data_IF_594424074952
#
_entry.id   IF_594424074952
#
_cell.length_a   1.000
_cell.length_b   1.000
_cell.length_c   1.000
_cell.angle_alpha   90.00
_cell.angle_beta   90.00
_cell.angle_gamma   90.00
#
_symmetry.space_group_name_H-M   'P 1'
#
loop_
_entity.id
_entity.type
_entity.pdbx_description
1 polymer ?
#
# COMPACT_ATOMS: atom_id res chain seq x y z
N UNK A 1 -1.04 -9.12 -13.27
CA UNK A 1 -1.40 -8.71 -13.96
C UNK A 1 -2.78 -9.78 -14.18
N UNK A 2 -3.92 -9.28 -15.28
CA UNK A 2 -5.08 -10.27 -15.67
C UNK A 2 -6.09 -9.40 -16.14
N UNK A 3 -7.07 -9.83 -16.80
CA UNK A 3 -8.26 -9.21 -16.74
C UNK A 3 -9.39 -8.99 -15.93
N UNK A 4 -10.31 -8.09 -16.00
CA UNK A 4 -11.36 -7.79 -15.13
C UNK A 4 -11.54 -9.15 -14.18
N UNK A 5 -12.29 -9.36 -12.71
CA UNK A 5 -12.83 -10.84 -12.19
C UNK A 5 -11.41 -11.81 -12.16
N UNK A 6 -10.31 -11.62 -12.94
CA UNK A 6 -9.24 -12.69 -12.39
C UNK A 6 -8.76 -12.75 -11.14
N UNK A 7 -9.73 -11.79 -10.33
CA UNK A 7 -9.23 -11.86 -8.57
C UNK A 7 -8.18 -11.59 -8.29
N UNK A 8 -7.53 -10.39 -8.89
CA UNK A 8 -6.34 -9.44 -8.95
C UNK A 8 -5.97 -8.94 -7.57
N UNK A 9 -6.58 -8.25 -6.84
CA UNK A 9 -7.22 -7.18 -6.22
C UNK A 9 -7.80 -8.46 -5.06
N UNK A 10 -7.91 -9.54 -4.63
CA UNK A 10 -8.58 -10.60 -4.18
C UNK A 10 -7.52 -11.00 -3.37
N UNK A 11 -6.29 -11.43 -4.46
CA UNK A 11 -5.26 -12.07 -4.12
C UNK A 11 -4.19 -11.27 -3.67
N UNK A 12 -4.19 -10.21 -3.94
CA UNK A 12 -3.41 -9.17 -3.32
C UNK A 12 -4.06 -8.89 -1.87
N UNK A 13 -4.81 -8.52 -1.49
CA UNK A 13 -5.97 -8.51 -0.47
C UNK A 13 -5.57 -10.04 0.98
N UNK A 14 -5.41 -11.08 0.34
CA UNK A 14 -4.92 -12.83 0.28
C UNK A 14 -3.78 -12.41 0.96
N UNK A 15 -3.17 -11.84 0.34
CA UNK A 15 -1.18 -12.29 0.84
C UNK A 15 -0.77 -10.91 1.71
N UNK A 16 -1.63 -9.82 1.92
CA UNK A 16 -1.44 -8.68 2.28
C UNK A 16 -1.96 -9.48 4.10
N UNK A 17 -2.94 -9.84 3.80
CA UNK A 17 -3.80 -10.56 5.06
C UNK A 17 -4.99 -9.74 5.20
N UNK A 18 -5.20 -8.78 4.51
CA UNK A 18 -6.58 -7.64 4.86
C UNK A 18 -8.00 -9.12 4.62
N UNK A 19 -7.92 -9.82 3.70
CA UNK A 19 -9.12 -10.84 3.56
C UNK A 19 -9.71 -11.10 5.11
N UNK A 20 -10.73 -10.49 4.91
CA UNK A 20 -11.72 -11.66 6.10
C UNK A 20 -12.15 -12.36 6.08
N UNK A 21 -12.88 -12.84 4.76
CA UNK A 21 -13.78 -14.41 4.64
C UNK A 21 -13.40 -15.04 3.39
N UNK A 22 -13.84 -16.08 3.28
CA UNK A 22 -13.51 -17.27 2.38
C UNK A 22 -12.83 -18.15 3.12
N UNK A 23 -11.90 -19.22 2.31
CA UNK A 23 -10.98 -20.36 3.10
C UNK A 23 -10.02 -20.02 2.10
N UNK A 24 -8.51 -20.09 2.98
CA UNK A 24 -7.42 -20.01 2.73
C UNK A 24 -7.26 -21.42 2.59
N UNK A 25 -7.00 -22.40 1.52
CA UNK A 25 -6.43 -23.76 1.54
C UNK A 25 -5.04 -24.04 1.86
N UNK A 26 -4.38 -23.21 1.66
CA UNK A 26 -2.66 -22.72 1.53
C UNK A 26 -1.76 -22.11 2.19
N UNK A 27 -0.51 -22.62 2.80
CA UNK A 27 0.00 -21.65 4.03
C UNK A 27 0.61 -20.69 3.07
N UNK A 28 0.56 -19.34 4.14
CA UNK A 28 1.42 -17.98 2.99
C UNK A 28 2.96 -18.26 4.36
N UNK A 29 4.19 -18.61 3.78
CA UNK A 29 5.33 -18.46 3.85
C UNK A 29 6.24 -17.23 3.65
N UNK A 30 6.98 -16.61 4.79
CA UNK A 30 7.62 -15.56 5.24
C UNK A 30 9.18 -15.71 5.61
N UNK A 31 9.84 -15.42 4.17
CA UNK A 31 11.59 -15.98 4.86
C UNK A 31 11.77 -17.60 5.09
N UNK A 32 10.67 -18.71 5.10
CA UNK A 32 10.74 -19.58 5.35
C UNK A 32 10.24 -19.91 6.35
N UNK A 33 9.55 -19.15 7.07
CA UNK A 33 8.43 -19.14 8.64
C UNK A 33 6.93 -18.66 7.44
N UNK A 34 5.79 -19.23 8.63
CA UNK A 34 4.87 -19.40 8.47
C UNK A 34 4.39 -17.93 8.83
N UNK A 35 3.38 -17.45 8.06
CA UNK A 35 2.81 -16.16 8.04
C UNK A 35 2.25 -16.30 9.23
N UNK A 36 2.68 -15.21 10.36
CA UNK A 36 1.54 -14.56 11.50
C UNK A 36 1.60 -12.96 11.12
N UNK A 37 0.22 -13.10 11.19
CA UNK A 37 -0.39 -11.73 10.44
C UNK A 37 0.06 -10.36 11.33
N UNK A 38 -0.21 -10.84 12.78
CA UNK A 38 0.48 -9.82 13.53
C UNK A 38 1.35 -9.53 13.87
N UNK A 39 2.62 -10.00 13.70
CA UNK A 39 3.89 -9.89 12.52
C UNK A 39 4.06 -9.28 11.64
N UNK A 40 3.43 -9.95 10.32
CA UNK A 40 3.51 -9.02 9.25
C UNK A 40 2.73 -8.01 8.99
N UNK A 41 1.91 -7.89 10.05
CA UNK A 41 1.36 -6.23 9.31
C UNK A 41 2.35 -5.00 9.80
N UNK A 42 3.24 -5.39 10.55
CA UNK A 42 4.22 -4.76 11.10
C UNK A 42 5.81 -4.31 10.10
N UNK A 43 5.31 -5.37 9.26
CA UNK A 43 7.02 -5.47 8.04
C UNK A 43 5.58 -4.98 6.80
N UNK A 44 4.97 -5.04 6.48
CA UNK A 44 4.41 -5.04 5.33
C UNK A 44 3.79 -4.15 5.22
N UNK A 45 3.48 -3.11 4.06
CA UNK A 45 2.89 -1.99 3.12
C UNK A 45 1.80 -2.23 2.44
N UNK A 46 0.87 -1.34 2.73
CA UNK A 46 -0.89 -1.47 1.71
C UNK A 46 -0.99 -0.15 1.51
N UNK A 47 -1.07 0.19 0.25
CA UNK A 47 -1.67 1.03 -0.54
C UNK A 47 -2.58 1.14 -0.83
N UNK A 48 -4.11 1.59 -0.62
CA UNK A 48 -5.21 1.07 -1.55
C UNK A 48 -5.02 2.36 -2.31
N UNK A 49 -6.60 1.92 -3.67
CA UNK A 49 -6.15 2.78 -4.64
C UNK A 49 -6.75 3.86 -4.36
N UNK A 50 -7.38 4.47 -3.11
CA UNK A 50 -8.08 5.25 -2.85
C UNK A 50 -7.71 6.04 -1.55
N UNK A 51 -6.75 7.65 -1.49
CA UNK A 51 -5.88 7.94 -0.76
C UNK A 51 -6.92 8.00 0.45
N UNK A 52 -6.40 7.98 1.60
CA UNK A 52 -7.49 8.55 3.15
C UNK A 52 -6.44 9.58 3.75
N UNK A 53 -6.69 10.94 3.14
CA UNK A 53 -5.33 11.78 3.72
C UNK A 53 -6.45 12.75 5.20
N UNK A 54 -5.66 13.65 5.43
CA UNK A 54 -5.99 14.20 6.48
C UNK A 54 -5.76 15.84 5.43
N UNK A 55 -6.57 16.28 4.91
CA UNK A 55 -6.40 17.70 4.05
C UNK A 55 -6.10 18.84 4.16
N UNK A 56 -5.92 18.88 5.65
CA UNK A 56 -4.90 20.13 6.17
C UNK A 56 -4.06 19.89 6.89
N UNK A 57 -3.12 18.94 6.35
CA UNK A 57 -1.74 18.38 6.64
C UNK A 57 -0.95 18.71 5.45
N UNK A 58 -0.29 19.34 5.86
CA UNK A 58 1.56 19.26 5.02
C UNK A 58 1.92 17.67 4.54
N UNK A 59 2.48 17.82 3.46
CA UNK A 59 3.20 16.18 3.17
C UNK A 59 4.20 16.14 4.61
N UNK A 60 4.98 17.02 4.80
CA UNK A 60 5.85 16.51 5.96
C UNK A 60 5.11 16.31 6.80
N UNK A 61 4.40 16.98 7.51
CA UNK A 61 3.85 16.76 8.48
C UNK A 61 3.04 15.44 9.08
N UNK A 62 2.49 14.92 6.95
CA UNK A 62 1.71 13.49 7.37
C UNK A 62 3.17 12.49 6.96
N UNK A 63 3.77 12.84 6.79
CA UNK A 63 5.15 11.75 7.08
C UNK A 63 5.27 11.89 8.38
N UNK A 64 5.78 12.62 8.87
CA UNK A 64 6.01 13.26 9.85
C UNK A 64 5.34 12.25 11.48
N UNK A 65 4.33 12.05 10.99
CA UNK A 65 2.84 11.71 11.81
C UNK A 65 3.40 9.89 11.93
N UNK A 66 3.32 9.59 10.53
CA UNK A 66 3.52 8.32 9.79
C UNK A 66 4.21 8.14 10.86
N UNK A 67 5.50 8.89 10.38
CA UNK A 67 7.32 8.54 10.97
C UNK A 67 6.97 7.68 12.58
N UNK A 68 6.07 9.23 13.67
CA UNK A 68 6.42 9.24 15.07
C UNK A 68 5.56 7.41 14.86
N UNK A 69 4.74 7.22 14.13
CA UNK A 69 3.89 6.32 14.86
C UNK A 69 4.39 4.89 14.59
N UNK A 70 5.24 4.70 13.48
CA UNK A 70 5.61 3.36 12.81
C UNK A 70 7.11 2.97 13.37
N UNK A 71 7.83 4.41 14.09
CA UNK A 71 9.37 4.29 14.16
C UNK A 71 9.08 4.12 15.77
N UNK A 72 10.49 3.12 16.46
CA UNK A 72 10.47 3.39 17.71
C UNK A 72 11.00 4.10 18.27
N UNK A 73 10.20 4.06 19.69
CA UNK A 73 10.99 5.25 20.61
C UNK A 73 12.07 5.54 20.78
N UNK A 74 13.29 4.91 20.68
CA UNK A 74 14.60 4.72 21.01
C UNK A 74 15.26 6.03 20.04
N UNK A 75 14.50 5.81 18.73
CA UNK A 75 15.39 6.59 17.95
C UNK A 75 14.91 8.20 18.02
N UNK A 76 15.62 8.85 18.22
CA UNK A 76 15.82 11.07 19.09
C UNK A 76 14.86 11.55 17.62
N UNK A 77 14.59 12.44 17.96
CA UNK A 77 13.65 13.21 17.16
C UNK A 77 14.44 13.37 15.91
N UNK A 78 15.39 14.15 15.98
CA UNK A 78 16.48 14.54 14.87
C UNK A 78 16.64 13.68 13.80
N UNK A 79 16.65 12.12 14.32
CA UNK A 79 17.07 11.27 13.36
C UNK A 79 15.77 10.76 12.58
N UNK A 80 14.77 11.57 13.36
CA UNK A 80 12.71 11.35 12.32
C UNK A 80 12.89 11.82 11.89
N UNK A 81 13.59 13.19 11.56
CA UNK A 81 13.49 14.53 10.67
C UNK A 81 14.11 13.83 9.74
N UNK A 82 15.48 13.81 10.40
CA UNK A 82 16.19 13.35 8.98
C UNK A 82 15.95 12.15 7.95
N UNK A 83 14.76 11.22 8.65
CA UNK A 83 14.71 10.10 7.91
C UNK A 83 13.19 10.42 7.07
N UNK A 84 12.29 11.02 7.26
CA UNK A 84 11.37 11.93 6.77
C UNK A 84 11.94 12.97 5.75
N UNK A 85 12.87 13.41 5.60
CA UNK A 85 13.32 14.25 4.73
C UNK A 85 13.99 13.32 3.72
N UNK A 86 14.51 12.09 4.05
CA UNK A 86 15.23 11.26 2.88
C UNK A 86 14.20 10.48 2.11
N UNK A 87 12.84 10.08 3.26
CA UNK A 87 11.87 9.80 1.97
C UNK A 87 11.56 10.71 1.36
N UNK A 88 11.16 12.00 1.47
CA UNK A 88 10.39 12.86 0.69
C UNK A 88 11.67 13.01 -0.46
N UNK A 89 12.85 13.04 -0.21
CA UNK A 89 13.29 12.90 -1.63
C UNK A 89 13.33 11.92 -1.93
N UNK A 90 13.52 10.75 -1.77
CA UNK A 90 13.40 9.10 -2.46
C UNK A 90 11.95 8.87 -3.12
N UNK A 91 10.64 9.44 -2.58
CA UNK A 91 9.47 9.43 -3.76
C UNK A 91 9.86 11.30 -4.28
N UNK A 92 11.00 12.02 -4.72
CA UNK A 92 10.71 13.21 -5.48
C UNK A 92 9.60 14.11 -5.16
N UNK A 93 9.22 14.51 -4.01
CA UNK A 93 8.45 15.52 -3.64
C UNK A 93 8.85 16.49 -2.58
N UNK A 94 10.33 16.59 -2.26
CA UNK A 94 10.64 17.37 -1.57
C UNK A 94 10.50 19.28 -1.63
N UNK A 95 10.38 19.33 -3.08
CA UNK A 95 9.76 20.62 -3.45
C UNK A 95 8.38 21.05 -2.95
N UNK A 96 7.43 19.94 -2.83
CA UNK A 96 5.82 20.64 -2.04
C UNK A 96 5.65 20.23 -0.69
N UNK A 97 6.66 19.93 0.11
CA UNK A 97 7.10 19.37 1.13
C UNK A 97 6.01 20.03 2.02
N UNK A 98 5.93 21.15 1.72
CA UNK A 98 5.64 22.25 2.98
C UNK A 98 3.76 22.74 2.29
N UNK A 99 3.11 22.01 0.67
CA UNK A 99 2.18 22.13 0.19
C UNK A 99 1.00 21.69 1.36
N UNK A 100 0.07 22.44 1.68
CA UNK A 100 -1.12 21.62 2.07
C UNK A 100 -1.67 21.09 0.97
N UNK A 101 -2.40 19.16 1.65
CA UNK A 101 -2.98 18.57 0.88
C UNK A 101 -3.69 18.96 0.09
N UNK A 102 -4.83 20.22 0.58
CA UNK A 102 -6.18 20.33 0.03
C UNK A 102 -6.31 20.97 -1.07
N UNK A 103 -5.39 20.96 -2.40
CA UNK A 103 -4.58 21.49 -3.71
C UNK A 103 -4.71 20.39 -4.93
N UNK A 104 -3.59 19.51 -4.45
CA UNK A 104 -2.43 18.73 -4.99
C UNK A 104 -2.86 17.42 -4.86
N UNK A 105 -3.57 16.24 -6.03
CA UNK A 105 -3.78 15.24 -6.37
C UNK A 105 -2.70 14.42 -6.35
N UNK A 106 -1.39 14.49 -4.91
CA UNK A 106 -0.56 13.64 -5.43
C UNK A 106 -0.68 12.88 -4.55
N UNK A 107 -0.92 10.91 -4.84
CA UNK A 107 -0.76 10.08 -3.69
C UNK A 107 1.01 9.92 -3.17
N UNK A 108 0.69 9.97 -1.98
CA UNK A 108 1.66 9.60 -1.09
C UNK A 108 1.77 8.31 -0.77
N UNK A 109 3.40 7.53 -1.48
CA UNK A 109 3.76 6.59 -0.35
C UNK A 109 4.53 6.81 0.37
N UNK A 110 4.22 6.52 1.72
CA UNK A 110 4.79 6.77 2.46
C UNK A 110 5.27 4.64 3.23
N UNK A 111 6.05 4.35 2.13
CA UNK A 111 6.43 2.39 2.12
C UNK A 111 7.86 2.68 2.30
N UNK A 112 8.90 3.44 2.62
CA UNK A 112 10.42 3.26 2.70
C UNK A 112 9.93 2.27 4.19
N UNK A 113 9.68 2.09 5.01
CA UNK A 113 10.43 1.18 6.46
C UNK A 113 9.46 0.13 6.25
N UNK A 114 9.19 -0.48 5.37
CA UNK A 114 8.50 -1.87 4.92
C UNK A 114 8.83 -2.62 3.98
N UNK A 115 9.18 -4.35 4.41
CA UNK A 115 9.84 -4.87 3.52
C UNK A 115 8.94 -5.48 2.14
N UNK A 116 8.05 -5.41 2.38
CA UNK A 116 6.71 -5.93 1.44
C UNK A 116 6.08 -4.34 1.23
N UNK A 117 5.56 -4.54 0.63
CA UNK A 117 5.23 -3.10 -0.01
C UNK A 117 3.83 -3.91 -0.71
N UNK A 118 2.34 -3.69 -0.90
CA UNK A 118 1.46 -3.97 -1.77
C UNK A 118 0.84 -3.00 -2.01
N UNK A 119 0.25 -2.68 -3.60
CA UNK A 119 -0.39 -1.59 -4.01
C UNK A 119 -1.68 -2.02 -5.12
N UNK A 120 -2.80 -1.66 -4.98
CA UNK A 120 -3.99 -1.78 -5.57
C UNK A 120 -3.84 -1.03 -6.81
N UNK A 121 -3.26 -1.09 -7.84
CA UNK A 121 -3.69 -0.31 -9.06
C UNK A 121 -3.13 0.97 -9.33
N UNK A 122 -2.09 1.11 -8.65
CA UNK A 122 -0.86 2.74 -8.43
C UNK A 122 -1.09 3.78 -9.54
N UNK A 123 -1.70 3.23 -10.57
CA UNK A 123 -0.88 4.01 -12.15
C UNK A 123 -2.73 4.54 -12.25
N UNK A 124 -3.46 4.01 -11.72
CA UNK A 124 -5.21 3.76 -11.93
C UNK A 124 -5.62 5.64 -12.37
N UNK A 125 -6.28 6.05 -13.10
CA UNK A 125 -6.54 7.80 -12.80
C UNK A 125 -5.42 8.50 -13.31
N UNK A 126 -4.39 8.01 -13.68
CA UNK A 126 -2.85 8.45 -13.91
C UNK A 126 -2.74 9.29 -15.53
N UNK A 127 -2.13 10.40 -15.83
CA UNK A 127 -1.90 10.58 -17.33
C UNK A 127 -0.63 9.18 -17.25
N UNK A 128 -0.19 9.35 -18.80
CA UNK A 128 1.32 8.05 -18.81
C UNK A 128 2.14 8.83 -18.26
N UNK A 129 2.81 10.63 -17.90
CA UNK A 129 3.80 10.94 -17.27
C UNK A 129 3.91 10.83 -15.95
N UNK A 130 2.80 10.69 -15.11
CA UNK A 130 2.48 10.87 -13.99
C UNK A 130 2.76 9.16 -13.45
N UNK A 131 1.66 8.41 -14.45
CA UNK A 131 2.37 7.02 -14.16
C UNK A 131 3.88 6.48 -14.13
N UNK A 132 4.60 6.85 -15.13
CA UNK A 132 5.51 6.62 -15.46
C UNK A 132 6.59 7.40 -14.31
N UNK A 133 6.63 8.38 -13.33
CA UNK A 133 7.23 8.88 -12.32
C UNK A 133 6.55 8.11 -10.94
N UNK A 134 5.49 7.66 -11.12
CA UNK A 134 5.07 6.61 -10.31
C UNK A 134 6.27 5.54 -9.86
N UNK A 135 5.97 4.61 -11.50
CA UNK A 135 6.46 3.20 -11.59
C UNK A 135 8.26 3.53 -11.35
N UNK A 136 8.53 4.92 -11.68
CA UNK A 136 9.91 5.31 -11.26
C UNK A 136 10.27 5.29 -9.58
N UNK A 137 9.73 6.16 -8.97
CA UNK A 137 9.43 5.87 -8.02
C UNK A 137 9.67 4.52 -6.90
N UNK A 138 8.25 3.77 -7.38
CA UNK A 138 8.81 2.41 -7.05
C UNK A 138 9.87 1.42 -7.21
N UNK A 139 10.31 1.59 -8.27
CA UNK A 139 11.85 1.11 -8.51
C UNK A 139 12.80 1.92 -7.83
N UNK A 140 13.38 2.84 -7.38
CA UNK A 140 13.74 3.58 -6.55
C UNK A 140 13.67 3.05 -5.42
N UNK A 141 12.33 2.52 -4.74
CA UNK A 141 12.16 1.66 -3.62
C UNK A 141 12.42 0.56 -3.31
N UNK A 142 12.40 -0.32 -4.99
CA UNK A 142 12.13 -1.62 -4.58
C UNK A 142 14.11 -1.89 -4.44
N UNK A 143 14.96 -0.74 -5.03
CA UNK A 143 16.03 -0.58 -5.33
C UNK A 143 16.45 -1.05 -3.55
N UNK A 144 16.68 -0.34 -2.74
CA UNK A 144 16.45 -0.38 -1.52
C UNK A 144 16.45 -1.42 -0.53
N UNK A 145 16.39 -3.06 -0.77
CA UNK A 145 16.09 -4.60 -0.90
C UNK A 145 14.24 -4.64 -0.27
N UNK A 146 13.55 -4.09 -0.93
CA UNK A 146 12.19 -4.10 -1.13
C UNK A 146 11.40 -4.67 -1.63
N UNK A 147 10.44 -5.56 -1.27
CA UNK A 147 9.36 -6.60 -2.47
C UNK A 147 8.51 -5.45 -2.11
N UNK A 148 8.20 -5.23 -3.53
CA UNK A 148 7.03 -4.29 -4.26
C UNK A 148 6.16 -5.39 -4.70
N UNK A 149 5.09 -5.84 -4.55
CA UNK A 149 3.99 -6.31 -5.25
C UNK A 149 2.67 -5.46 -5.61
N UNK A 150 1.99 -5.26 -6.98
CA UNK A 150 1.16 -4.73 -7.45
C UNK A 150 0.72 -5.08 -8.23
N UNK A 151 -0.65 -4.72 -8.24
CA UNK A 151 -1.80 -5.12 -9.47
C UNK A 151 -1.90 -4.23 -10.16
N UNK A 152 -1.58 -4.28 -11.61
CA UNK A 152 -1.57 -3.14 -12.93
C UNK A 152 -2.61 -3.44 -13.87
N UNK A 153 -3.95 -2.36 -13.90
CA UNK A 153 -4.66 -2.52 -15.19
C UNK A 153 -4.17 -1.95 -16.16
N UNK A 154 -4.08 -2.42 -17.24
CA UNK A 154 -3.20 -2.01 -19.11
C UNK A 154 -2.81 -0.58 -18.76
N UNK A 155 -1.26 -1.61 -18.25
CA UNK A 155 0.44 -0.65 -18.41
C UNK A 155 0.59 -0.26 -20.03
N UNK A 156 1.09 1.03 -20.09
CA UNK A 156 2.37 1.14 -21.37
C UNK A 156 3.13 0.16 -21.62
N UNK A 157 4.17 0.06 -22.24
CA UNK A 157 4.76 -0.44 -22.46
C UNK A 157 6.14 -0.26 -21.67
N UNK A 158 6.55 1.24 -21.72
CA UNK A 158 7.66 1.57 -20.70
C UNK A 158 6.91 1.33 -19.11
N UNK A 159 6.37 1.00 -18.84
CA UNK A 159 5.34 0.11 -17.27
C UNK A 159 5.43 -1.03 -17.19
N UNK A 160 5.46 -1.64 -18.31
CA UNK A 160 5.46 -2.92 -18.35
C UNK A 160 6.63 -3.54 -18.13
N UNK A 161 7.22 -2.87 -18.84
CA UNK A 161 9.38 -3.27 -18.99
C UNK A 161 9.48 -2.81 -17.52
N UNK A 162 9.09 -1.86 -16.52
CA UNK A 162 9.62 -1.58 -14.93
C UNK A 162 9.34 -3.07 -14.03
N UNK A 163 8.68 -4.14 -14.63
CA UNK A 163 8.70 -4.99 -13.63
C UNK A 163 9.73 -6.02 -13.70
N UNK A 164 10.37 -6.86 -12.64
CA UNK A 164 11.23 -7.44 -12.74
C UNK A 164 10.59 -8.78 -12.58
N UNK A 165 9.35 -9.16 -12.35
CA UNK A 165 8.74 -10.49 -12.37
C UNK A 165 7.07 -10.44 -12.69
N UNK A 166 6.17 -10.85 -13.07
CA UNK A 166 5.16 -11.00 -13.62
C UNK A 166 4.42 -11.84 -13.17
N UNK A 167 3.15 -12.14 -12.72
CA UNK A 167 1.93 -13.06 -12.44
C UNK A 167 0.79 -12.42 -13.77
N UNK A 168 0.72 -13.48 -14.73
CA UNK A 168 -0.75 -13.78 -15.00
C UNK A 168 -1.46 -14.33 -14.85
N UNK A 169 -2.91 -13.59 -14.80
CA UNK A 169 -4.61 -13.97 -14.08
C UNK A 169 -5.85 -14.54 -15.37
N UNK A 170 -6.21 -15.46 -15.44
CA UNK A 170 -7.45 -15.33 -16.46
C UNK A 170 -8.44 -15.18 -15.65
N UNK A 171 -9.81 -15.09 -15.99
CA UNK A 171 -10.94 -15.11 -14.95
C UNK A 171 -11.24 -16.43 -14.46
N UNK A 172 -11.47 -16.84 -12.99
CA UNK A 172 -11.71 -17.68 -12.27
C UNK A 172 -10.10 -17.92 -11.22
N UNK A 173 -9.51 -16.94 -11.50
CA UNK A 173 -8.67 -16.77 -10.68
C UNK A 173 -7.31 -17.98 -10.50
N UNK A 174 -7.62 -18.59 -11.77
CA UNK A 174 -6.19 -19.43 -12.40
C UNK A 174 -4.86 -18.64 -12.81
N UNK A 175 -3.87 -18.90 -12.79
CA UNK A 175 -2.52 -18.85 -12.97
C UNK A 175 -2.64 -19.26 -14.38
N UNK A 176 -2.10 -18.13 -15.29
CA UNK A 176 -1.29 -18.76 -16.96
C UNK A 176 -0.31 -18.59 -17.49
N UNK A 177 0.67 -17.55 -16.44
CA UNK A 177 1.91 -17.50 -16.55
C UNK A 177 2.55 -16.50 -15.02
N UNK A 178 3.60 -17.31 -14.99
CA UNK A 178 4.29 -16.27 -13.37
C UNK A 178 6.21 -16.72 -13.47
N UNK A 179 6.69 -15.33 -13.63
CA UNK A 179 8.23 -15.32 -13.80
C UNK A 179 8.32 -14.13 -14.35
N UNK A 180 9.85 -14.30 -14.68
CA UNK A 180 10.55 -13.20 -15.15
C UNK A 180 10.00 -12.23 -16.52
N UNK A 181 10.17 -11.36 -17.10
CA UNK A 181 9.64 -10.60 -17.94
C UNK A 181 10.90 -11.08 -19.09
N UNK A 182 12.05 -10.93 -18.24
CA UNK A 182 12.87 -10.43 -19.00
C UNK A 182 13.63 -9.13 -20.29
N UNK A 183 14.72 -9.62 -20.70
CA UNK A 183 15.32 -7.66 -21.75
C UNK A 183 13.90 -7.65 -23.04
N UNK A 184 13.30 -6.77 -22.50
CA UNK A 184 12.35 -6.37 -23.71
C UNK A 184 11.02 -7.39 -23.44
N UNK A 185 10.87 -7.81 -22.56
CA UNK A 185 9.68 -9.09 -22.71
C UNK A 185 9.94 -10.15 -23.46
N UNK A 186 11.17 -10.27 -23.59
CA UNK A 186 11.32 -11.74 -24.46
C UNK A 186 11.03 -13.06 -23.56
N UNK A 187 11.24 -12.94 -22.73
CA UNK A 187 11.20 -14.36 -22.19
C UNK A 187 9.47 -15.34 -21.99
N UNK A 188 8.99 -13.49 -21.63
CA UNK A 188 7.21 -13.67 -21.80
C UNK A 188 6.82 -13.81 -23.41
N UNK A 189 7.40 -13.56 -24.04
CA UNK A 189 7.12 -13.52 -26.08
C UNK A 189 7.41 -15.14 -26.30
N UNK A 190 8.81 -15.28 -25.80
CA UNK A 190 9.48 -16.59 -26.08
C UNK A 190 8.01 -17.66 -25.60
N UNK A 191 7.24 -17.65 -24.01
CA UNK A 191 6.42 -18.56 -23.38
C UNK A 191 5.46 -18.62 -24.78
N UNK A 192 4.90 -17.34 -24.75
CA UNK A 192 3.38 -17.66 -25.79
C UNK A 192 3.58 -17.14 -27.17
N UNK A 193 5.18 -17.38 -27.84
CA UNK A 193 5.58 -17.61 -29.57
C UNK A 193 5.51 -19.00 -29.27
N UNK A 194 5.41 -19.98 -28.61
CA UNK A 194 4.97 -20.80 -28.90
C UNK A 194 3.80 -21.23 -28.86
N UNK A 195 2.75 -20.93 -28.30
CA UNK A 195 1.39 -21.00 -28.57
C UNK A 195 0.70 -19.58 -29.67
N UNK A 196 0.42 -20.35 -30.99
CA UNK A 196 -0.25 -19.09 -31.56
C UNK A 196 -1.73 -18.87 -31.57
N UNK A 197 -1.36 -17.58 -31.18
CA UNK A 197 -2.89 -16.65 -30.86
C UNK A 197 -4.19 -17.31 -32.26
N UNK A 198 -3.46 -17.48 -33.10
CA UNK A 198 -4.75 -18.20 -33.91
C UNK A 198 -5.37 -19.46 -33.66
N UNK A 199 -4.56 -20.26 -33.06
CA UNK A 199 -4.86 -21.79 -32.75
C UNK A 199 -5.59 -21.79 -31.54
N UNK A 200 -5.63 -20.83 -30.69
CA UNK A 200 -6.11 -20.79 -29.55
C UNK A 200 -7.67 -20.35 -29.31
N UNK A 201 -8.49 -19.28 -30.46
CA UNK A 201 -9.64 -19.73 -30.89
C UNK A 201 -10.29 -20.80 -31.28
N UNK A 202 -9.36 -20.78 -32.06
CA UNK A 202 -9.85 -22.61 -32.78
C UNK A 202 -9.60 -24.18 -32.36
N UNK A 203 -8.89 -23.87 -31.24
CA UNK A 203 -8.47 -25.29 -30.08
C UNK A 203 -9.59 -25.30 -28.58
N UNK A 204 -9.73 -23.97 -28.40
CA UNK A 204 -10.48 -24.15 -26.95
C UNK A 204 -9.48 -24.50 -25.69
N UNK A 205 -8.45 -24.14 -26.20
CA UNK A 205 -7.46 -24.63 -24.95
C UNK A 205 -7.78 -24.03 -23.65
N UNK A 206 -7.17 -24.63 -22.39
CA UNK A 206 -7.48 -23.82 -21.14
C UNK A 206 -5.70 -23.43 -21.55
N UNK A 207 -5.32 -22.00 -21.23
CA UNK A 207 -4.06 -21.45 -20.62
C UNK A 207 -3.61 -21.85 -19.53
N UNK A 208 -4.16 -22.31 -18.45
CA UNK A 208 -4.09 -22.52 -16.69
C UNK A 208 -3.64 -24.09 -17.07
N UNK A 209 -4.03 -24.65 -17.81
CA UNK A 209 -3.94 -26.31 -18.28
C UNK A 209 -2.41 -26.21 -18.93
N UNK A 210 -2.58 -25.28 -19.81
CA UNK A 210 -0.89 -25.10 -20.86
C UNK A 210 0.35 -24.86 -19.39
N UNK A 211 0.25 -23.92 -18.35
CA UNK A 211 0.78 -23.38 -17.47
C UNK A 211 1.39 -24.52 -16.66
N UNK A 212 -0.14 -25.10 -16.47
CA UNK A 212 0.71 -26.92 -15.53
C UNK A 212 1.31 -27.72 -16.39
N UNK A 213 1.48 -27.92 -17.57
CA UNK A 213 2.02 -28.46 -18.32
C UNK A 213 3.58 -28.21 -18.66
N UNK A 214 3.54 -26.51 -18.60
CA UNK A 214 5.31 -25.98 -18.52
C UNK A 214 6.32 -26.24 -18.05
N UNK A 215 7.09 -26.41 -18.56
CA UNK A 215 8.39 -26.50 -17.45
C UNK A 215 8.27 -25.26 -16.26
N UNK A 216 7.68 -24.49 -16.25
CA UNK A 216 7.77 -23.15 -15.19
C UNK A 216 6.41 -23.15 -14.53
N UNK A 217 5.80 -24.40 -14.47
CA UNK A 217 5.04 -24.71 -13.36
C UNK A 217 6.03 -25.73 -11.84
N UNK A 218 6.69 -27.14 -12.56
CA UNK A 218 7.57 -27.68 -11.48
C UNK A 218 8.87 -26.88 -11.13
N UNK A 219 9.21 -25.71 -11.73
CA UNK A 219 9.87 -24.85 -11.47
C UNK A 219 9.70 -23.85 -10.05
N UNK A 220 8.66 -23.27 -10.57
CA UNK A 220 8.37 -22.91 -9.51
C UNK A 220 7.84 -23.26 -8.08
N UNK A 221 7.67 -24.66 -8.10
CA UNK A 221 7.21 -25.54 -7.54
C UNK A 221 8.40 -26.05 -6.48
N UNK A 222 9.50 -26.01 -7.46
CA UNK A 222 10.81 -26.54 -6.79
C UNK A 222 11.31 -25.05 -5.88
N UNK A 223 11.29 -23.85 -6.16
CA UNK A 223 11.41 -22.53 -6.03
C UNK A 223 10.51 -22.76 -4.62
N UNK A 224 9.28 -22.45 -4.82
CA UNK A 224 8.22 -22.82 -3.32
C UNK A 224 9.38 -23.68 -2.02
N UNK A 225 9.22 -24.86 -2.69
CA UNK A 225 9.64 -26.03 -1.77
C UNK A 225 11.20 -25.20 -1.13
N UNK A 226 12.28 -24.81 -1.94
CA UNK A 226 13.32 -23.85 -1.46
C UNK A 226 13.13 -22.43 -0.64
N UNK A 227 11.95 -22.53 -0.75
CA UNK A 227 12.21 -20.92 -0.15
C UNK A 227 11.21 -21.19 1.37
N UNK A 228 10.61 -22.46 1.47
CA UNK A 228 9.97 -22.69 2.39
C UNK A 228 11.17 -23.04 3.78
N UNK A 229 12.23 -23.59 3.24
CA UNK A 229 13.42 -23.45 4.28
C UNK A 229 13.77 -22.21 4.82
N UNK A 230 13.73 -21.93 6.16
CA UNK A 230 14.80 -20.97 6.45
C UNK A 230 16.28 -20.87 5.98
N UNK A 231 16.23 -19.92 5.31
CA UNK A 231 18.21 -19.57 4.94
C UNK A 231 18.51 -19.58 6.69
N UNK A 232 19.89 -20.14 6.44
CA UNK A 232 20.73 -20.55 7.84
C UNK A 232 21.46 -18.96 8.48
N UNK A 233 20.65 -18.79 9.79
CA UNK A 233 20.82 -17.58 10.63
C UNK A 233 19.80 -16.59 10.81
N UNK A 234 18.63 -17.02 9.45
CA UNK A 234 17.43 -16.12 9.52
C UNK A 234 17.05 -16.34 10.47
N UNK A 235 15.59 -15.40 11.09
CA UNK A 235 15.28 -15.07 12.19
C UNK A 235 13.65 -15.29 11.85
N UNK A 236 12.79 -15.98 12.82
CA UNK A 236 11.60 -15.58 12.68
C UNK A 236 10.89 -14.17 12.86
N UNK A 237 10.06 -13.78 11.90
CA UNK A 237 9.30 -12.91 12.15
C UNK A 237 9.07 -12.28 13.71
N UNK A 238 9.49 -12.23 14.17
CA UNK A 238 8.87 -11.85 16.15
C UNK A 238 8.86 -10.67 16.49
N UNK A 239 8.21 -9.82 17.27
CA UNK A 239 8.03 -8.40 17.62
C UNK A 239 7.33 -9.03 18.91
N UNK A 240 8.55 -8.24 20.42
CA UNK A 240 7.74 -7.97 21.11
C UNK A 240 6.53 -7.91 21.68
N UNK A 241 6.54 -6.15 21.19
CA UNK A 241 5.04 -5.52 21.26
C UNK A 241 4.28 -5.58 19.75
N UNK A 242 2.81 -5.25 19.57
CA UNK A 242 2.03 -4.74 18.56
C UNK A 242 2.23 -4.00 17.64
N UNK A 243 2.73 -2.77 18.97
CA UNK A 243 3.34 -1.59 18.35
C UNK A 243 4.56 -1.44 18.34
N UNK A 244 5.01 -0.35 17.60
CA UNK A 244 6.61 0.18 17.71
C UNK A 244 6.36 1.51 18.76
N UNK A 245 5.13 2.32 18.87
CA UNK A 245 5.11 3.24 20.03
C UNK A 245 3.95 2.91 21.31
N UNK A 246 4.09 2.93 23.13
CA UNK A 246 3.37 3.19 23.72
C UNK A 246 1.87 4.17 23.23
N UNK A 247 0.88 3.77 24.14
CA UNK A 247 -0.46 3.97 23.70
C UNK A 247 -0.96 5.52 23.99
N UNK A 248 0.13 5.91 25.24
CA UNK A 248 0.22 7.11 26.00
C UNK A 248 1.17 8.24 24.40
N UNK A 249 1.81 7.66 23.66
CA UNK A 249 3.05 8.55 22.76
C UNK A 249 1.75 8.20 21.52
N UNK A 250 1.07 7.32 21.37
CA UNK A 250 0.37 7.39 19.67
C UNK A 250 -1.12 8.33 20.19
N UNK A 251 -1.56 8.04 21.73
CA UNK A 251 -2.84 9.07 22.23
C UNK A 251 -2.31 10.91 21.70
N UNK A 252 -0.73 11.11 22.06
CA UNK A 252 -0.35 12.40 22.10
C UNK A 252 -0.31 13.02 20.52
N UNK A 253 0.32 11.72 19.55
CA UNK A 253 0.39 12.05 18.64
C UNK A 253 -0.81 12.03 17.59
N UNK A 254 -1.92 11.30 18.00
CA UNK A 254 -3.09 11.44 17.22
C UNK A 254 -3.90 13.22 17.73
N UNK A 255 -3.74 13.50 19.02
CA UNK A 255 -4.16 14.61 19.79
C UNK A 255 -3.34 15.70 18.77
N UNK A 256 -1.93 15.55 18.59
CA UNK A 256 -1.15 17.35 18.06
C UNK A 256 -1.80 16.63 16.36
N UNK A 257 -2.14 15.96 15.78
CA UNK A 257 -2.55 15.82 14.55
C UNK A 257 -4.28 16.24 14.34
N UNK A 258 -5.39 16.22 15.58
CA UNK A 258 -6.65 16.58 15.42
C UNK A 258 -6.64 18.29 15.53
N UNK A 259 -5.66 18.55 16.73
CA UNK A 259 -5.22 19.83 17.23
C UNK A 259 -4.93 21.06 15.99
N UNK A 260 -4.22 20.10 15.40
CA UNK A 260 -3.35 20.88 14.26
C UNK A 260 -4.83 21.24 12.87
N UNK A 261 -5.20 20.05 12.68
CA UNK A 261 -6.37 19.85 11.79
C UNK A 261 -7.23 20.87 12.34
N UNK A 262 -8.18 20.87 13.16
CA UNK A 262 -9.13 21.59 13.95
C UNK A 262 -8.24 23.55 13.77
N UNK A 263 -7.47 23.57 14.03
CA UNK A 263 -7.13 25.36 14.07
C UNK A 263 -6.93 25.69 12.92
N UNK A 264 -6.70 24.70 11.56
CA UNK A 264 -6.45 24.95 10.25
C UNK A 264 -7.61 25.03 9.52
N UNK A 265 -8.93 24.73 10.16
CA UNK A 265 -9.85 24.94 9.73
C UNK A 265 -11.04 25.85 10.28
N UNK A 266 -11.17 27.29 9.85
CA UNK A 266 -11.11 28.44 10.33
C UNK A 266 -12.72 27.99 10.41
N UNK A 267 -13.53 27.88 9.02
CA UNK A 267 -14.48 27.49 8.94
C UNK A 267 -15.48 27.08 9.88
N UNK A 268 -14.83 25.86 10.32
CA UNK A 268 -15.33 24.76 11.25
C UNK A 268 -15.36 25.31 13.16
N UNK A 269 -14.27 25.58 13.07
CA UNK A 269 -14.02 26.48 14.33
C UNK A 269 -14.78 27.69 14.44
N UNK A 270 -14.85 28.68 13.85
CA UNK A 270 -16.08 29.92 13.95
C UNK A 270 -17.39 29.35 13.52
N UNK A 271 -17.59 27.91 12.97
CA UNK A 271 -19.17 27.50 12.99
C UNK A 271 -19.72 27.30 14.21
N UNK A 272 -18.91 26.41 14.73
CA UNK A 272 -19.16 25.65 16.14
C UNK A 272 -19.05 27.00 17.23
N UNK A 273 -18.40 28.43 16.92
CA UNK A 273 -18.53 29.42 17.76
C UNK A 273 -19.48 30.35 18.05
N UNK A 274 -19.91 30.35 16.58
CA UNK A 274 -21.60 31.02 16.51
C UNK A 274 -22.54 30.43 17.04
N UNK A 275 -22.42 29.05 16.71
CA UNK A 275 -23.60 27.82 16.66
C UNK A 275 -23.94 28.04 18.62
N UNK A 276 -22.52 28.16 19.16
CA UNK A 276 -22.99 27.96 20.70
C UNK A 276 -23.35 29.22 21.27
N UNK A 277 -22.63 30.31 20.32
CA UNK A 277 -23.14 31.96 21.10
C UNK A 277 -25.03 31.74 20.91
N UNK A 278 -25.07 31.52 19.96
CA UNK A 278 -26.59 31.51 19.32
C UNK A 278 -27.27 30.51 20.39
N UNK A 279 -26.88 29.19 20.40
CA UNK A 279 -27.41 28.56 21.53
C UNK A 279 -27.87 28.90 22.64
N UNK A 280 -26.35 29.67 23.47
CA UNK A 280 -26.38 30.30 24.75
C UNK A 280 -27.67 31.24 24.58
N UNK A 281 -27.53 32.32 23.99
CA UNK A 281 -28.43 33.25 23.84
C UNK A 281 -30.05 33.04 23.95
N UNK A 282 -30.40 31.86 23.26
CA UNK A 282 -31.48 31.70 22.62
C UNK A 282 -31.92 30.40 24.38
N UNK A 283 -31.36 29.47 24.99
CA UNK A 283 -31.51 29.50 26.04
C UNK A 283 -31.56 30.07 27.15
N UNK A 284 -30.50 30.72 27.36
CA UNK A 284 -30.57 32.79 28.26
C UNK A 284 -31.91 33.05 28.10
N UNK A 285 -32.62 33.06 26.75
CA UNK A 285 -34.12 33.92 26.51
C UNK A 285 -34.73 33.09 27.51
N UNK A 286 -35.13 31.75 26.42
CA UNK A 286 -35.97 30.67 27.48
C UNK A 286 -36.34 30.44 28.52
N UNK A 287 -35.16 31.10 29.42
CA UNK A 287 -35.20 30.66 30.94
C UNK A 287 -35.43 31.79 31.58
N UNK A 288 -34.98 33.08 31.05
CA UNK A 288 -35.14 34.28 31.86
C UNK A 288 -36.07 34.50 32.67
N UNK A 289 -35.71 34.94 34.14
CA UNK A 289 -36.49 35.07 35.44
C UNK A 289 -37.28 33.88 35.61
N UNK A 290 -37.57 32.60 34.61
CA UNK A 290 -37.94 32.00 35.59
C UNK A 290 -37.91 31.07 36.56
N UNK A 291 -36.45 31.29 37.47
CA UNK A 291 -35.90 30.94 38.38
C UNK A 291 -36.40 31.73 39.80
N UNK A 292 -36.76 32.66 39.16
CA UNK A 292 -37.75 33.65 40.44
C UNK A 292 -39.26 32.43 40.56
N UNK A 293 -39.71 32.07 39.92
CA UNK A 293 -40.76 31.27 40.07
C UNK A 293 -40.59 29.55 41.20
N UNK A 294 -38.78 28.97 41.07
CA UNK A 294 -39.05 28.06 41.88
C UNK A 294 -38.65 28.70 43.26
#
# INVERSE_FOLDING_TARGET
>A
MGASGAGKTTLLDVLSGRKTGGYIERDIMVEGYPKVQQTYAMVSGFCEQTDVHSLLLTLWESVMFSAWLRLSKDIPSDKRSGFVAEVLQMIELEEIKDALFSVTSVSGLSAEQRKWVFMDEPTSDLDARAAAIVMRVLRNIASTRRTIVCTIHQPSIDIFEAFDEIILRKRGGEIIYSGELGQCSSKLIEYFEVTNPFVEAQLGVDFSYLYKQSHMYPRNNELDNELKVPKQGSKELCFTTRFPQNGWEQFKTCLWKQHLSYWRNPAYSLGHMVFSIISSLFYGMLLWNKGQKL
#
